data_IF_021198091703
#
_entry.id   IF_021198091703
#
_cell.length_a   1.000
_cell.length_b   1.000
_cell.length_c   1.000
_cell.angle_alpha   90.00
_cell.angle_beta   90.00
_cell.angle_gamma   90.00
#
_symmetry.space_group_name_H-M   'P 1'
#
loop_
_entity.id
_entity.type
_entity.pdbx_description
1 polymer ?
#
# COMPACT_ATOMS: atom_id res chain seq x y z
N UNK A 1 -19.01 -0.43 24.52
CA UNK A 1 -18.43 -0.97 23.68
C UNK A 1 -18.11 -0.33 22.59
N UNK A 2 -19.25 0.26 21.70
CA UNK A 2 -19.03 0.94 20.45
C UNK A 2 -18.41 2.35 20.55
N UNK A 3 -18.43 3.14 21.49
CA UNK A 3 -18.00 4.33 21.53
C UNK A 3 -16.55 4.02 21.75
N UNK A 4 -15.98 2.65 22.63
CA UNK A 4 -14.33 2.40 22.90
C UNK A 4 -13.90 2.39 21.80
N UNK A 5 -14.34 1.60 20.68
CA UNK A 5 -14.13 1.07 19.65
C UNK A 5 -13.68 1.71 18.23
N UNK A 6 -14.78 2.96 18.26
CA UNK A 6 -14.93 4.37 17.52
C UNK A 6 -13.51 5.39 17.79
N UNK A 7 -13.70 5.25 19.28
CA UNK A 7 -11.84 6.30 19.65
C UNK A 7 -11.20 5.30 19.16
N UNK A 8 -10.70 4.19 19.66
CA UNK A 8 -9.92 3.49 18.98
C UNK A 8 -9.83 3.59 17.59
N UNK A 9 -10.32 3.41 16.70
CA UNK A 9 -10.19 3.03 15.02
C UNK A 9 -10.23 4.21 14.50
N UNK A 10 -10.70 5.56 14.59
CA UNK A 10 -10.60 7.02 14.21
C UNK A 10 -9.96 8.05 14.99
N UNK A 11 -9.88 7.39 16.11
CA UNK A 11 -8.83 8.46 16.80
C UNK A 11 -7.72 8.12 17.09
N UNK A 12 -7.16 7.22 17.48
CA UNK A 12 -5.91 6.01 17.51
C UNK A 12 -5.12 5.51 16.57
N UNK A 13 -5.83 4.77 15.56
CA UNK A 13 -5.50 3.86 15.09
C UNK A 13 -4.68 4.36 13.63
N UNK A 14 -5.30 5.36 13.56
CA UNK A 14 -4.82 6.34 11.81
C UNK A 14 -3.19 6.69 12.36
N UNK A 15 -2.99 7.41 13.82
CA UNK A 15 -1.62 7.97 13.79
C UNK A 15 -0.62 6.40 14.06
N UNK A 16 -1.55 5.46 14.76
CA UNK A 16 0.03 3.96 14.90
C UNK A 16 -0.14 3.61 13.65
N UNK A 17 -0.73 3.34 12.30
CA UNK A 17 -0.63 3.12 10.89
C UNK A 17 0.51 4.28 10.50
N UNK A 18 0.34 5.47 10.32
CA UNK A 18 0.85 6.64 9.85
C UNK A 18 2.26 6.54 10.35
N UNK A 19 2.53 6.12 11.46
CA UNK A 19 4.01 6.57 12.33
C UNK A 19 4.46 4.95 11.84
N UNK A 20 3.75 3.94 11.52
CA UNK A 20 4.19 2.75 11.20
C UNK A 20 4.55 2.61 9.64
N UNK A 21 3.88 3.31 9.06
CA UNK A 21 3.98 3.47 7.80
C UNK A 21 5.27 4.07 7.15
N UNK A 22 5.32 5.00 7.62
CA UNK A 22 6.68 6.22 7.48
C UNK A 22 8.08 5.88 8.81
N UNK A 23 7.88 5.38 9.40
CA UNK A 23 9.02 4.88 10.27
C UNK A 23 9.90 3.58 9.57
N UNK A 24 8.54 2.73 9.07
CA UNK A 24 8.92 1.61 8.59
C UNK A 24 9.57 1.46 7.22
N UNK A 25 8.86 2.40 6.64
CA UNK A 25 9.66 2.80 5.22
C UNK A 25 11.13 3.64 5.23
N UNK A 26 11.03 4.56 5.69
CA UNK A 26 12.54 4.68 5.99
C UNK A 26 13.16 3.92 6.50
N UNK A 27 13.20 2.94 7.55
CA UNK A 27 14.36 2.30 8.28
C UNK A 27 14.48 1.40 6.94
N UNK A 28 13.66 0.50 6.40
CA UNK A 28 13.62 -0.02 5.13
C UNK A 28 14.56 0.35 3.90
N UNK A 29 14.23 1.69 3.52
CA UNK A 29 15.19 2.43 2.64
C UNK A 29 16.31 1.93 3.17
N UNK A 30 16.36 2.60 4.44
CA UNK A 30 18.68 2.61 4.88
C UNK A 30 18.96 1.16 5.28
N UNK A 31 18.02 0.14 5.91
CA UNK A 31 19.01 -0.97 6.36
C UNK A 31 18.71 -2.33 5.06
N UNK A 32 17.15 -1.53 3.91
CA UNK A 32 16.84 -3.00 3.38
C UNK A 32 16.54 -2.89 1.85
N UNK A 33 17.63 -1.88 0.97
CA UNK A 33 17.97 -1.77 -0.43
C UNK A 33 17.40 -3.07 -0.90
N UNK A 34 18.31 -4.29 -0.62
CA UNK A 34 18.27 -5.79 -1.45
C UNK A 34 16.62 -6.22 -1.33
N UNK A 35 15.71 -5.71 -0.85
CA UNK A 35 14.81 -6.70 0.00
C UNK A 35 13.55 -5.15 -0.65
N UNK A 36 13.84 -4.40 -1.22
CA UNK A 36 13.40 -3.19 -2.13
C UNK A 36 12.89 -3.12 -3.66
N UNK A 37 12.08 -4.42 -3.95
CA UNK A 37 11.84 -4.75 -5.61
C UNK A 37 10.56 -4.81 -5.82
N UNK A 38 10.00 -4.47 -6.83
CA UNK A 38 8.60 -5.11 -7.22
C UNK A 38 8.08 -6.44 -7.02
N UNK A 39 8.91 -7.42 -7.01
CA UNK A 39 9.02 -8.35 -6.98
C UNK A 39 7.99 -9.67 -8.45
N UNK A 40 8.60 -8.62 -9.61
CA UNK A 40 7.65 -9.46 -10.78
C UNK A 40 7.97 -10.94 -10.69
N UNK A 41 6.84 -11.63 -10.65
CA UNK A 41 6.23 -12.92 -11.12
C UNK A 41 6.08 -13.15 -12.77
N UNK A 42 6.15 -11.88 -13.45
CA UNK A 42 6.06 -12.36 -14.72
C UNK A 42 6.40 -13.57 -15.39
N UNK A 43 7.68 -13.85 -14.97
CA UNK A 43 8.89 -14.34 -15.84
C UNK A 43 8.29 -15.57 -15.75
N UNK A 44 7.85 -16.34 -14.44
CA UNK A 44 7.23 -17.44 -13.85
C UNK A 44 6.21 -17.68 -14.64
N UNK A 45 5.21 -16.88 -14.95
CA UNK A 45 3.97 -17.38 -15.59
C UNK A 45 3.53 -16.02 -16.31
N UNK A 46 3.02 -15.37 -17.56
CA UNK A 46 2.94 -14.98 -18.48
C UNK A 46 1.46 -14.68 -18.72
N UNK A 47 1.22 -15.87 -18.27
CA UNK A 47 -0.75 -15.84 -18.71
C UNK A 47 -1.35 -14.90 -18.07
N UNK A 48 -2.26 -14.29 -18.94
CA UNK A 48 -2.81 -12.59 -18.73
C UNK A 48 -2.18 -11.99 -17.84
N UNK A 49 -0.79 -11.67 -17.85
CA UNK A 49 -0.35 -11.06 -16.41
C UNK A 49 -0.56 -9.53 -16.87
N UNK A 50 0.02 -9.50 -18.54
CA UNK A 50 -0.28 -7.98 -19.18
C UNK A 50 -1.33 -7.42 -19.00
N UNK A 51 -2.85 -8.38 -19.85
CA UNK A 51 -3.67 -7.86 -18.90
C UNK A 51 -4.40 -7.49 -17.66
N UNK A 52 -4.22 -8.70 -17.03
CA UNK A 52 -4.54 -7.97 -15.71
C UNK A 52 -3.78 -7.38 -14.82
N UNK A 53 -2.12 -7.03 -15.47
CA UNK A 53 -1.15 -6.40 -14.02
C UNK A 53 -2.26 -4.69 -14.49
N UNK A 54 -2.22 -4.70 -16.12
CA UNK A 54 -2.46 -3.18 -16.97
C UNK A 54 -4.09 -2.56 -15.84
N UNK A 55 -4.65 -3.22 -15.88
CA UNK A 55 -6.14 -3.87 -15.59
C UNK A 55 -6.26 -2.55 -14.40
N UNK A 56 -5.44 -3.46 -13.58
CA UNK A 56 -5.62 -2.98 -11.89
C UNK A 56 -4.81 -2.11 -11.95
N UNK A 57 -3.26 -1.79 -12.54
CA UNK A 57 -2.30 -0.58 -12.20
C UNK A 57 -2.92 0.53 -12.74
N UNK A 58 -3.76 0.83 -13.85
CA UNK A 58 -4.72 1.95 -14.45
C UNK A 58 -5.75 2.33 -13.96
N UNK A 59 -6.41 0.61 -13.18
CA UNK A 59 -7.51 1.71 -12.09
C UNK A 59 -7.27 2.15 -10.45
N UNK A 60 -6.37 1.21 -10.15
CA UNK A 60 -5.79 1.93 -8.67
C UNK A 60 -5.36 2.93 -8.86
N UNK A 61 -3.93 3.43 -9.60
CA UNK A 61 -3.63 4.75 -9.89
C UNK A 61 -4.97 6.33 -10.25
N UNK A 62 -6.13 5.82 -10.96
CA UNK A 62 -7.10 6.37 -10.93
C UNK A 62 -8.10 6.78 -9.90
N UNK A 63 -7.80 5.69 -8.41
CA UNK A 63 -8.94 5.71 -7.53
C UNK A 63 -7.92 6.53 -7.12
N UNK A 64 -6.56 6.43 -6.95
CA UNK A 64 -5.32 7.06 -5.54
C UNK A 64 -5.62 8.47 -6.17
N UNK A 65 -5.66 9.15 -7.11
CA UNK A 65 -5.76 10.50 -7.48
C UNK A 65 -7.32 10.82 -7.21
N UNK A 66 -8.30 9.83 -7.53
CA UNK A 66 -9.91 10.48 -7.23
C UNK A 66 -9.57 10.70 -5.40
N UNK A 67 -8.94 9.86 -4.63
CA UNK A 67 -9.25 9.75 -3.56
C UNK A 67 -7.99 11.26 -2.85
N UNK A 68 -7.09 11.33 -3.52
CA UNK A 68 -5.88 12.39 -3.27
C UNK A 68 -6.60 13.89 -3.45
N UNK A 69 -7.71 14.20 -4.48
CA UNK A 69 -7.98 15.33 -4.65
C UNK A 69 -9.66 15.47 -4.47
N UNK A 70 -10.29 14.15 -4.33
CA UNK A 70 -11.76 14.55 -3.72
C UNK A 70 -11.52 14.46 -2.50
#
# INVERSE_FOLDING_TARGET
>A
MIQYLNVFFYDIYPYICATVFFLGSWLRYDYGQYTWRASSSQMLDKRGMVIWSNLFHIGILGIFFGHLFG
#
